data_IF_581907514337
#
_entry.id   IF_581907514337
#
_cell.length_a   1.000
_cell.length_b   1.000
_cell.length_c   1.000
_cell.angle_alpha   90.00
_cell.angle_beta   90.00
_cell.angle_gamma   90.00
#
_symmetry.space_group_name_H-M   'P 1'
#
loop_
_entity.id
_entity.type
_entity.pdbx_description
1 polymer ?
#
# COMPACT_ATOMS: atom_id res chain seq x y z
N UNK A 1 10.48 -5.35 -12.87
CA UNK A 1 8.98 -5.92 -13.28
C UNK A 1 8.47 -6.37 -14.83
N UNK A 2 9.14 -5.66 -15.41
CA UNK A 2 9.18 -5.50 -16.58
C UNK A 2 9.38 -7.31 -17.64
N UNK A 3 10.59 -6.98 -16.90
CA UNK A 3 11.08 -9.22 -17.61
C UNK A 3 9.94 -10.11 -16.88
N UNK A 4 9.46 -9.96 -15.49
CA UNK A 4 8.44 -11.22 -15.22
C UNK A 4 7.27 -10.75 -15.98
N UNK A 5 6.79 -9.41 -15.95
CA UNK A 5 5.60 -9.63 -17.05
C UNK A 5 6.00 -10.19 -18.79
N UNK A 6 6.84 -10.13 -19.01
CA UNK A 6 7.40 -10.49 -20.82
C UNK A 6 7.29 -11.83 -20.27
N UNK A 7 7.71 -12.64 -19.25
CA UNK A 7 8.34 -14.41 -19.23
C UNK A 7 6.57 -14.65 -19.28
N UNK A 8 5.33 -14.07 -18.47
CA UNK A 8 4.12 -14.66 -18.23
C UNK A 8 3.00 -14.04 -19.66
N UNK A 9 3.87 -13.92 -20.46
CA UNK A 9 3.29 -13.29 -21.78
C UNK A 9 2.39 -12.30 -21.73
N UNK A 10 2.98 -11.22 -20.74
CA UNK A 10 2.10 -9.95 -20.88
C UNK A 10 2.98 -8.63 -21.25
N UNK A 11 2.13 -7.43 -21.91
CA UNK A 11 2.73 -6.58 -21.98
C UNK A 11 3.72 -5.87 -20.54
N UNK A 12 4.82 -5.31 -20.91
CA UNK A 12 5.65 -4.75 -19.69
C UNK A 12 5.33 -3.72 -18.95
N UNK A 13 4.40 -2.83 -19.53
CA UNK A 13 3.88 -2.27 -18.39
C UNK A 13 2.33 -2.53 -18.32
N UNK A 14 1.86 -2.21 -17.05
CA UNK A 14 0.47 -2.92 -16.71
C UNK A 14 -0.07 -1.12 -16.69
N UNK A 15 -1.23 -1.65 -17.32
CA UNK A 15 -2.64 -0.38 -17.16
C UNK A 15 -3.39 -0.29 -16.24
N UNK A 16 -3.01 -1.12 -15.00
CA UNK A 16 -4.25 -1.12 -13.91
C UNK A 16 -3.17 -1.73 -12.44
N UNK A 17 -3.65 -0.75 -11.31
CA UNK A 17 -3.45 -1.22 -10.22
C UNK A 17 -4.55 -1.42 -8.99
N UNK A 18 -4.24 -2.31 -8.50
CA UNK A 18 -5.06 -2.54 -6.91
C UNK A 18 -4.27 -2.44 -5.99
N UNK A 19 -4.92 -1.58 -5.66
CA UNK A 19 -4.38 -1.15 -3.55
C UNK A 19 -5.18 -1.73 -2.53
N UNK A 20 -4.48 -1.99 -1.71
CA UNK A 20 -4.95 -2.22 -0.53
C UNK A 20 -3.91 -1.82 0.82
N UNK A 21 -4.58 -1.71 1.54
CA UNK A 21 -4.03 -0.81 2.82
C UNK A 21 -3.99 -1.40 3.96
N UNK A 22 -3.27 -1.81 4.85
CA UNK A 22 -3.28 -2.86 6.34
C UNK A 22 -2.72 -1.47 7.37
N UNK A 23 -3.58 -1.91 8.38
CA UNK A 23 -3.55 -0.85 9.88
C UNK A 23 -2.61 -1.86 10.64
N UNK A 24 -1.40 -1.27 10.93
CA UNK A 24 -0.60 -2.18 11.74
C UNK A 24 -0.13 -1.13 13.28
N UNK A 25 -0.02 -2.32 14.26
CA UNK A 25 0.33 -1.87 15.80
C UNK A 25 2.06 -1.09 15.46
N UNK A 26 2.59 0.00 16.31
CA UNK A 26 3.83 0.32 15.91
C UNK A 26 4.49 0.50 17.45
N UNK A 27 6.10 1.22 17.30
CA UNK A 27 6.60 0.94 18.64
C UNK A 27 5.77 2.44 20.13
N UNK A 28 5.50 2.29 21.09
CA UNK A 28 5.05 3.50 21.53
C UNK A 28 5.47 4.54 21.77
N UNK A 29 6.88 4.32 21.43
CA UNK A 29 7.74 5.86 21.04
C UNK A 29 7.36 6.55 19.60
N UNK A 30 6.81 5.88 18.80
CA UNK A 30 6.80 6.38 17.25
C UNK A 30 6.23 7.22 17.40
N UNK A 31 6.38 8.45 16.68
CA UNK A 31 6.21 10.18 16.77
C UNK A 31 5.15 9.90 15.62
N UNK A 32 5.18 9.27 14.71
CA UNK A 32 3.97 9.59 13.46
C UNK A 32 3.14 7.85 13.32
N UNK A 33 2.20 8.65 14.38
CA UNK A 33 0.73 7.17 14.39
C UNK A 33 -0.30 8.19 14.47
N UNK A 34 -1.19 7.14 13.87
CA UNK A 34 -2.88 7.42 14.05
C UNK A 34 -3.09 6.41 14.75
N UNK A 35 -4.74 6.28 14.57
CA UNK A 35 -5.48 5.45 15.07
C UNK A 35 -6.69 5.14 13.99
N UNK A 36 -6.69 3.72 13.67
CA UNK A 36 -7.93 3.36 12.54
C UNK A 36 -8.71 2.76 13.63
N UNK A 37 -9.71 3.38 13.84
CA UNK A 37 -10.91 3.05 14.86
C UNK A 37 -11.81 1.63 14.29
N UNK A 38 -11.77 1.72 13.06
CA UNK A 38 -12.10 0.36 12.40
C UNK A 38 -11.95 -0.53 12.28
N UNK A 39 -10.12 -0.94 12.53
CA UNK A 39 -9.72 -1.82 12.52
C UNK A 39 -8.90 -1.88 14.14
N UNK A 40 -9.58 -0.72 15.18
CA UNK A 40 -8.52 -0.78 16.70
C UNK A 40 -7.21 -0.76 16.51
N UNK A 41 -6.84 -0.07 15.46
CA UNK A 41 -5.59 -0.10 15.69
C UNK A 41 -4.61 1.10 15.72
N UNK A 42 -4.29 1.23 16.73
CA UNK A 42 -3.11 2.50 16.86
C UNK A 42 -1.62 2.18 16.20
N UNK A 43 -1.63 3.27 15.72
CA UNK A 43 0.10 2.67 14.71
C UNK A 43 -0.28 3.42 13.35
N UNK A 44 0.44 2.74 12.75
CA UNK A 44 0.69 3.04 10.90
C UNK A 44 -0.33 2.58 9.95
N UNK A 45 -0.42 2.89 8.82
CA UNK A 45 -0.96 1.81 7.43
C UNK A 45 0.11 2.03 6.23
N UNK A 46 0.36 0.96 5.70
CA UNK A 46 1.14 0.08 4.90
C UNK A 46 0.14 -0.05 3.40
N UNK A 47 0.20 1.12 2.70
CA UNK A 47 -0.60 0.60 1.29
C UNK A 47 0.09 0.39 0.54
N UNK A 48 -0.33 -0.40 -0.85
CA UNK A 48 0.48 -1.55 -1.48
C UNK A 48 -0.07 -1.78 -2.58
N UNK A 49 0.40 -0.71 -3.87
CA UNK A 49 -0.31 -0.82 -4.91
C UNK A 49 0.39 -2.53 -6.12
N UNK A 50 -0.49 -3.22 -6.54
CA UNK A 50 0.01 -4.73 -7.14
C UNK A 50 -0.64 -4.42 -8.57
N UNK A 51 0.07 -5.02 -9.40
CA UNK A 51 -0.91 -5.28 -11.01
C UNK A 51 -2.01 -6.52 -11.05
N UNK A 52 -2.21 -6.72 -11.96
CA UNK A 52 -3.26 -8.29 -11.82
C UNK A 52 -2.21 -9.49 -11.95
N UNK A 53 -1.05 -9.18 -12.11
CA UNK A 53 -0.13 -10.46 -12.07
C UNK A 53 0.55 -10.44 -9.96
N UNK A 54 0.48 -9.47 -9.40
CA UNK A 54 0.61 -9.35 -7.76
C UNK A 54 1.96 -8.96 -8.25
N UNK A 55 2.61 -8.36 -8.61
CA UNK A 55 3.81 -7.58 -8.41
C UNK A 55 3.56 -6.21 -7.89
N UNK A 56 4.27 -6.32 -7.01
CA UNK A 56 4.47 -4.91 -6.18
C UNK A 56 4.80 -3.85 -7.09
N UNK A 57 4.14 -3.01 -6.97
CA UNK A 57 4.57 -1.26 -7.93
C UNK A 57 5.15 -0.39 -7.23
N UNK A 58 4.10 0.18 -5.98
CA UNK A 58 4.29 1.45 -4.91
C UNK A 58 4.16 0.51 -3.72
N UNK A 59 4.78 1.20 -2.77
CA UNK A 59 4.24 1.04 -1.13
C UNK A 59 4.73 2.71 -0.56
N UNK A 60 3.68 2.91 0.12
CA UNK A 60 3.33 4.21 1.00
C UNK A 60 3.63 4.33 2.17
N UNK A 61 3.25 4.53 2.95
CA UNK A 61 3.64 4.60 5.06
C UNK A 61 2.75 5.69 5.35
N UNK A 62 1.78 5.86 6.02
CA UNK A 62 0.65 7.23 6.44
C UNK A 62 0.65 6.02 8.09
N UNK A 63 0.27 7.53 8.78
CA UNK A 63 -1.16 7.73 9.94
C UNK A 63 -1.91 6.67 9.89
N UNK A 64 -2.13 5.79 10.85
CA UNK A 64 -3.44 4.90 10.53
C UNK A 64 -4.74 5.19 10.44
N UNK A 65 -4.52 6.70 10.50
CA UNK A 65 -5.92 7.42 10.33
C UNK A 65 -6.50 8.18 9.27
N UNK A 66 -5.12 7.84 8.47
CA UNK A 66 -5.34 8.30 7.10
C UNK A 66 -6.43 7.39 6.20
N UNK A 67 -7.00 7.23 5.51
CA UNK A 67 -7.83 6.82 4.26
C UNK A 67 -7.38 6.28 3.48
N UNK A 68 -7.56 5.54 2.68
CA UNK A 68 -6.62 4.34 1.61
C UNK A 68 -6.60 5.36 0.66
N UNK A 69 -8.01 5.93 -0.10
CA UNK A 69 -7.95 6.96 -0.70
C UNK A 69 -7.21 8.04 -1.02
N UNK A 70 -6.92 8.63 0.24
CA UNK A 70 -5.49 9.83 0.55
C UNK A 70 -3.92 9.01 0.14
N UNK A 71 -3.92 7.50 1.24
CA UNK A 71 -2.59 7.52 1.15
C UNK A 71 -2.41 6.30 -0.53
N UNK A 72 -3.23 7.06 -1.70
CA UNK A 72 -2.92 6.28 -2.54
C UNK A 72 -2.56 7.15 -3.36
N UNK A 73 -2.76 8.42 -3.09
CA UNK A 73 -2.72 9.50 -3.90
C UNK A 73 -1.25 9.64 -4.33
N UNK A 74 -0.16 9.59 -5.68
CA UNK A 74 1.16 9.90 -5.30
C UNK A 74 1.72 11.21 -4.44
N UNK A 75 2.93 11.23 -3.46
CA UNK A 75 3.23 11.89 -3.41
C UNK A 75 4.16 13.22 -4.18
#
# INVERSE_FOLDING_TARGET
MAAVRRKQGSHEETTFLIIDAQSVKNTDSAMEKGCDAGKKVSGIKRHIAVDTQGLPHTLAVTAADVTDRKGCLPA
#
